data_IF_163651570478
#
_entry.id   IF_163651570478
#
_cell.length_a   1.000
_cell.length_b   1.000
_cell.length_c   1.000
_cell.angle_alpha   90.00
_cell.angle_beta   90.00
_cell.angle_gamma   90.00
#
_symmetry.space_group_name_H-M   'P 1'
#
loop_
_entity.id
_entity.type
_entity.pdbx_description
1 polymer ?
#
# COMPACT_ATOMS: atom_id res chain seq x y z
N UNK A 1 -39.94 -13.01 21.16
CA UNK A 1 -39.11 -11.96 21.41
C UNK A 1 -37.43 -11.88 20.93
N UNK A 2 -37.38 -11.30 19.67
CA UNK A 2 -36.11 -11.58 19.08
C UNK A 2 -35.70 -9.91 19.25
N UNK A 3 -34.70 -10.37 20.37
CA UNK A 3 -33.53 -8.93 21.54
C UNK A 3 -32.21 -9.22 20.83
N UNK A 4 -32.04 -9.55 19.71
CA UNK A 4 -30.62 -9.26 19.11
C UNK A 4 -30.37 -7.40 19.36
N UNK A 5 -29.59 -7.40 21.12
CA UNK A 5 -29.32 -6.28 21.03
C UNK A 5 -28.13 -6.33 21.22
N UNK A 6 -27.35 -5.86 19.84
CA UNK A 6 -26.24 -6.12 19.78
C UNK A 6 -25.40 -4.79 20.60
N UNK A 7 -24.16 -5.00 20.80
CA UNK A 7 -23.51 -4.31 21.85
C UNK A 7 -23.23 -2.67 21.16
N UNK A 8 -23.18 -1.62 21.54
CA UNK A 8 -22.83 -0.77 20.13
C UNK A 8 -21.31 -0.68 19.97
N UNK A 9 -21.20 -0.02 18.94
CA UNK A 9 -19.67 -0.28 18.24
C UNK A 9 -19.31 0.49 18.96
N UNK A 10 -17.82 0.34 19.61
CA UNK A 10 -17.31 1.29 20.28
C UNK A 10 -16.99 2.06 19.27
N UNK A 11 -16.12 3.28 20.23
CA UNK A 11 -15.87 4.75 19.75
C UNK A 11 -15.58 4.70 17.96
N UNK A 12 -16.23 4.96 17.14
CA UNK A 12 -15.85 5.11 15.53
C UNK A 12 -15.10 5.91 15.33
N UNK A 13 -14.48 5.61 14.27
CA UNK A 13 -12.60 5.87 14.42
C UNK A 13 -12.79 7.53 14.47
N UNK A 14 -13.35 8.38 13.46
CA UNK A 14 -13.64 9.35 13.39
C UNK A 14 -14.33 10.87 14.67
N UNK A 15 -14.33 9.84 15.51
CA UNK A 15 -14.68 10.74 17.08
C UNK A 15 -13.92 10.26 17.75
N UNK A 16 -12.92 9.07 17.40
CA UNK A 16 -11.18 9.08 18.25
C UNK A 16 -10.57 9.81 17.92
N UNK A 17 -9.75 10.71 19.09
CA UNK A 17 -8.77 11.05 18.70
C UNK A 17 -7.42 10.36 18.39
N UNK A 18 -6.70 10.00 17.50
CA UNK A 18 -5.62 9.02 17.18
C UNK A 18 -4.42 10.01 17.43
N UNK A 19 -3.89 8.43 18.44
CA UNK A 19 -2.53 9.32 19.16
C UNK A 19 -1.53 9.40 18.02
N UNK A 20 0.07 10.15 18.48
CA UNK A 20 0.72 10.00 17.17
C UNK A 20 1.38 8.34 17.24
N UNK A 21 1.43 8.10 17.83
CA UNK A 21 1.85 6.47 17.73
C UNK A 21 1.03 5.42 16.65
N UNK A 22 -0.26 5.65 16.53
CA UNK A 22 -1.99 5.21 16.02
C UNK A 22 -1.68 5.64 14.57
N UNK A 23 -0.97 6.55 14.23
CA UNK A 23 -0.51 7.10 13.02
C UNK A 23 0.44 7.21 12.35
N UNK A 24 1.38 7.21 13.17
CA UNK A 24 2.78 6.34 12.90
C UNK A 24 2.94 4.91 12.14
N UNK A 25 1.85 4.72 13.22
CA UNK A 25 2.18 3.19 12.48
C UNK A 25 1.16 2.76 11.30
N UNK A 26 0.31 3.42 11.22
CA UNK A 26 -0.60 3.27 10.24
C UNK A 26 0.20 3.91 9.03
N UNK A 27 1.09 4.93 9.72
CA UNK A 27 1.56 5.69 8.08
C UNK A 27 2.80 4.56 7.34
N UNK A 28 3.51 3.81 8.46
CA UNK A 28 4.50 2.82 8.26
C UNK A 28 3.91 1.91 7.47
N UNK A 29 2.84 1.08 7.74
CA UNK A 29 2.27 0.02 7.07
C UNK A 29 2.00 0.33 5.39
N UNK A 30 1.49 1.46 5.22
CA UNK A 30 1.01 1.96 3.92
C UNK A 30 2.00 2.01 3.06
N UNK A 31 2.78 3.38 3.43
CA UNK A 31 4.67 3.11 3.43
C UNK A 31 5.34 1.91 2.60
N UNK A 32 5.40 0.90 3.90
CA UNK A 32 6.15 -0.51 3.47
C UNK A 32 5.14 -1.43 2.37
N UNK A 33 3.95 -1.18 2.32
CA UNK A 33 3.28 -1.61 1.38
C UNK A 33 4.03 -1.29 -0.16
N UNK A 34 3.75 -0.06 -0.12
CA UNK A 34 3.89 0.91 -1.63
C UNK A 34 5.53 1.08 -2.14
N UNK A 35 6.49 0.34 -0.46
CA UNK A 35 7.82 0.07 -0.95
C UNK A 35 8.05 -1.21 -1.30
N UNK A 36 7.43 -2.35 -0.94
CA UNK A 36 7.24 -3.64 -1.31
C UNK A 36 6.66 -3.26 -2.76
N UNK A 37 5.76 -2.79 -3.33
CA UNK A 37 5.23 -3.06 -4.79
C UNK A 37 6.58 -1.91 -5.52
N UNK A 38 7.04 -1.17 -5.12
CA UNK A 38 8.11 -0.58 -5.76
C UNK A 38 9.69 -1.56 -5.98
N UNK A 39 9.48 -1.73 -4.88
CA UNK A 39 10.99 -3.21 -5.10
C UNK A 39 10.79 -4.03 -6.13
N UNK A 40 9.61 -4.53 -6.09
CA UNK A 40 9.20 -5.62 -7.10
C UNK A 40 9.30 -5.09 -8.73
N UNK A 41 8.58 -3.96 -8.87
CA UNK A 41 8.39 -3.25 -10.12
C UNK A 41 9.89 -2.57 -10.11
N UNK A 42 10.80 -2.37 -9.76
CA UNK A 42 12.19 -1.92 -9.55
C UNK A 42 13.19 -3.32 -9.70
N UNK A 43 13.38 -4.38 -9.18
CA UNK A 43 13.49 -5.55 -10.29
C UNK A 43 12.96 -6.26 -11.48
N UNK A 44 11.92 -5.79 -11.72
CA UNK A 44 11.13 -6.20 -13.09
C UNK A 44 12.01 -5.28 -13.96
N UNK A 45 11.56 -3.72 -13.90
CA UNK A 45 12.87 -2.89 -14.86
C UNK A 45 14.16 -3.29 -14.99
N UNK A 46 14.77 -3.71 -13.80
CA UNK A 46 16.15 -4.35 -14.06
C UNK A 46 16.67 -5.30 -14.39
N UNK A 47 15.68 -6.37 -14.70
CA UNK A 47 15.30 -7.94 -15.25
C UNK A 47 15.31 -7.30 -17.04
N UNK A 48 14.32 -6.44 -17.16
CA UNK A 48 13.87 -6.38 -18.42
C UNK A 48 15.21 -5.45 -19.05
N UNK A 49 15.80 -4.50 -18.54
CA UNK A 49 17.10 -3.77 -18.43
C UNK A 49 18.35 -4.72 -19.21
N UNK A 50 18.62 -5.46 -18.54
CA UNK A 50 19.24 -7.17 -19.22
C UNK A 50 18.91 -7.95 -19.21
N UNK A 51 17.58 -7.90 -20.01
CA UNK A 51 17.29 -8.74 -21.30
C UNK A 51 17.29 -8.14 -22.49
N UNK A 52 18.36 -6.83 -22.71
CA UNK A 52 18.04 -5.85 -23.96
C UNK A 52 17.15 -5.02 -24.38
N UNK A 53 17.23 -4.55 -25.78
CA UNK A 53 16.15 -3.15 -25.81
C UNK A 53 14.59 -3.47 -26.17
N UNK A 54 14.68 -5.24 -26.49
CA UNK A 54 13.47 -5.26 -26.87
C UNK A 54 12.66 -5.67 -25.75
N UNK A 55 13.10 -6.48 -24.34
CA UNK A 55 12.74 -6.52 -23.12
C UNK A 55 12.40 -4.94 -22.64
N UNK A 56 12.91 -4.02 -22.69
CA UNK A 56 13.40 -2.73 -22.14
C UNK A 56 11.80 -1.85 -23.15
N UNK A 57 11.99 -2.28 -23.77
CA UNK A 57 10.89 -1.09 -24.91
C UNK A 57 9.41 -0.68 -24.41
N UNK A 58 8.86 -1.87 -23.53
CA UNK A 58 7.52 -1.12 -22.73
C UNK A 58 7.89 -0.42 -21.30
N UNK A 59 8.67 -0.60 -20.96
CA UNK A 59 9.44 0.38 -19.54
C UNK A 59 9.41 1.74 -20.34
N UNK A 60 10.37 1.73 -21.72
CA UNK A 60 10.65 3.26 -22.17
C UNK A 60 9.20 3.81 -22.94
N UNK A 61 8.50 2.72 -23.13
CA UNK A 61 7.04 3.74 -23.72
C UNK A 61 6.38 3.85 -22.82
N UNK A 62 6.34 3.48 -21.36
CA UNK A 62 5.67 4.04 -20.35
C UNK A 62 6.10 5.82 -20.17
N UNK A 63 7.58 5.45 -20.16
CA UNK A 63 8.41 7.01 -19.88
C UNK A 63 8.57 8.10 -20.58
N UNK A 64 8.10 8.04 -21.93
CA UNK A 64 8.02 8.62 -23.05
C UNK A 64 6.42 9.14 -23.29
#
# INVERSE_FOLDING_TARGET
MNTSSRPPTSPHLQIYRLPLTALLSITHRITGVFLSIGALLLVAVLAALAGGAESYAPFQAFLQ
#
